data_IF_290660032465
#
_entry.id   IF_290660032465
#
_cell.length_a   1.000
_cell.length_b   1.000
_cell.length_c   1.000
_cell.angle_alpha   90.00
_cell.angle_beta   90.00
_cell.angle_gamma   90.00
#
_symmetry.space_group_name_H-M   'P 1'
#
loop_
_entity.id
_entity.type
_entity.pdbx_description
1 polymer ?
#
# COMPACT_ATOMS: atom_id res chain seq x y z
N UNK A 1 25.09 -7.96 7.02
CA UNK A 1 23.94 -8.71 7.31
C UNK A 1 22.90 -7.79 7.81
N UNK A 2 21.54 -7.22 6.84
CA UNK A 2 20.93 -5.90 7.69
C UNK A 2 20.25 -5.93 8.90
N UNK A 3 18.92 -7.01 8.90
CA UNK A 3 18.49 -7.28 10.56
C UNK A 3 18.72 -8.75 11.18
N UNK A 4 19.32 -9.47 10.44
CA UNK A 4 20.16 -10.76 10.94
C UNK A 4 20.82 -10.68 12.55
N UNK A 5 19.67 -11.48 13.57
CA UNK A 5 20.12 -11.87 14.65
C UNK A 5 20.24 -9.82 15.67
N UNK A 6 19.44 -9.31 15.36
CA UNK A 6 19.11 -8.14 15.98
C UNK A 6 18.19 -8.36 16.47
N UNK A 7 18.19 -7.77 17.85
CA UNK A 7 16.70 -8.34 18.39
C UNK A 7 15.61 -7.47 18.36
N UNK A 8 14.11 -7.97 18.18
CA UNK A 8 13.11 -7.72 17.51
C UNK A 8 13.38 -8.09 15.83
N UNK A 9 14.12 -8.76 15.40
CA UNK A 9 14.11 -9.17 13.79
C UNK A 9 12.64 -9.80 13.07
N UNK A 10 12.40 -10.64 13.98
CA UNK A 10 11.49 -11.63 13.54
C UNK A 10 9.74 -10.30 13.62
N UNK A 11 9.90 -9.66 14.22
CA UNK A 11 8.92 -8.30 14.12
C UNK A 11 8.93 -7.31 12.92
N UNK A 12 9.76 -7.63 11.95
CA UNK A 12 9.77 -6.74 11.21
C UNK A 12 9.01 -7.87 9.83
N UNK A 13 8.21 -6.91 9.28
CA UNK A 13 7.83 -6.97 8.02
C UNK A 13 8.00 -5.91 7.18
N UNK A 14 9.24 -6.14 5.86
CA UNK A 14 9.57 -6.24 4.68
C UNK A 14 8.49 -5.74 3.15
N UNK A 15 8.34 -4.91 3.00
CA UNK A 15 8.16 -4.48 1.73
C UNK A 15 8.82 -3.57 0.84
N UNK A 16 8.97 -4.19 -0.36
CA UNK A 16 10.01 -3.39 -1.35
C UNK A 16 9.74 -3.89 -2.69
N UNK A 17 10.49 -3.69 -3.75
CA UNK A 17 10.27 -3.83 -5.05
C UNK A 17 10.45 -5.29 -4.98
N UNK A 18 9.46 -5.75 -5.89
CA UNK A 18 9.29 -6.82 -7.02
C UNK A 18 9.97 -7.28 -7.80
N UNK A 19 10.28 -6.75 -8.51
CA UNK A 19 10.74 -6.57 -10.10
C UNK A 19 9.37 -6.01 -10.84
N UNK A 20 7.90 -5.51 -10.25
CA UNK A 20 6.81 -5.37 -11.32
C UNK A 20 7.04 -4.03 -11.71
N UNK A 21 7.12 -3.38 -12.74
CA UNK A 21 6.97 -2.40 -13.46
C UNK A 21 7.12 -1.98 -14.97
N UNK A 22 6.73 -0.99 -15.56
CA UNK A 22 6.90 -0.37 -16.94
C UNK A 22 6.67 0.86 -16.88
N UNK A 23 5.90 1.29 -18.27
CA UNK A 23 5.18 3.04 -18.43
C UNK A 23 4.09 2.53 -17.35
N UNK A 24 4.50 3.32 -15.76
CA UNK A 24 3.20 3.51 -15.17
C UNK A 24 3.33 4.59 -14.37
N UNK A 25 2.19 5.08 -13.77
CA UNK A 25 1.93 6.18 -12.67
C UNK A 25 2.89 5.83 -11.95
N UNK A 26 3.23 6.85 -10.78
CA UNK A 26 3.89 6.84 -9.56
C UNK A 26 2.99 5.82 -8.54
N UNK A 27 1.50 6.32 -8.51
CA UNK A 27 1.07 5.43 -7.68
C UNK A 27 0.31 3.87 -8.22
N UNK A 28 0.50 3.72 -9.12
CA UNK A 28 0.54 2.23 -9.85
C UNK A 28 1.75 1.69 -9.88
N UNK A 29 2.76 1.82 -10.16
CA UNK A 29 3.89 1.22 -9.59
C UNK A 29 4.07 0.93 -8.38
N UNK A 30 4.14 1.81 -7.29
CA UNK A 30 3.87 1.67 -5.90
C UNK A 30 2.62 0.59 -5.92
N UNK A 31 1.48 -0.05 -6.39
CA UNK A 31 0.31 -0.57 -6.07
C UNK A 31 1.05 -2.03 -6.68
N UNK A 32 1.61 -2.31 -7.64
CA UNK A 32 2.08 -3.21 -8.17
C UNK A 32 3.46 -3.90 -7.72
N UNK A 33 3.84 -3.09 -6.22
CA UNK A 33 5.11 -3.52 -5.87
C UNK A 33 4.85 -3.65 -4.27
N UNK A 34 2.96 -3.34 -4.20
CA UNK A 34 2.71 -3.39 -3.27
C UNK A 34 3.25 -2.67 -1.92
N UNK A 35 3.59 -1.34 -2.23
CA UNK A 35 4.38 -0.57 -1.48
C UNK A 35 3.93 0.86 -1.45
N UNK A 36 2.53 0.67 -2.31
CA UNK A 36 1.89 1.96 -2.12
C UNK A 36 0.75 2.24 -0.31
N UNK A 37 0.18 3.01 -0.39
CA UNK A 37 -0.08 3.45 1.22
C UNK A 37 -1.68 2.56 1.79
N UNK A 38 -1.99 2.17 0.41
CA UNK A 38 -3.24 1.59 1.08
C UNK A 38 -2.67 0.04 1.07
N UNK A 39 -1.87 -0.72 0.49
CA UNK A 39 -1.07 -2.25 1.14
C UNK A 39 -0.53 -2.13 2.32
N UNK A 40 0.57 -1.15 2.49
CA UNK A 40 0.56 -0.94 4.01
C UNK A 40 -0.18 -0.63 5.24
N UNK A 41 -1.44 0.04 4.76
CA UNK A 41 -2.27 -0.05 5.75
C UNK A 41 -3.12 -1.52 5.92
N UNK A 42 -3.80 -2.11 5.06
CA UNK A 42 -4.47 -3.18 4.43
C UNK A 42 -3.00 -4.13 5.14
N UNK A 43 -1.88 -4.32 5.11
CA UNK A 43 -0.98 -5.27 5.98
C UNK A 43 -0.82 -4.64 7.88
N UNK A 44 -0.95 -3.21 7.97
CA UNK A 44 -1.09 -3.16 9.32
C UNK A 44 -2.17 -4.18 10.20
N UNK A 45 -3.46 -3.82 9.40
CA UNK A 45 -4.77 -4.29 9.51
C UNK A 45 -4.21 -5.60 9.82
N UNK A 46 -4.18 -6.80 8.76
CA UNK A 46 -4.41 -7.86 8.47
C UNK A 46 -3.48 -8.13 10.24
N UNK A 47 -2.27 -7.88 10.62
CA UNK A 47 -1.07 -8.50 11.47
C UNK A 47 -1.85 -7.88 12.82
N UNK A 48 -2.85 -7.38 13.11
CA UNK A 48 -2.62 -6.88 14.11
C UNK A 48 -4.23 -7.74 14.90
N UNK A 49 -3.64 -8.93 15.54
CA UNK A 49 -5.08 -10.21 15.71
C UNK A 49 -6.19 -8.93 16.18
N UNK A 50 -6.03 -7.95 16.81
CA UNK A 50 -7.18 -7.37 17.45
C UNK A 50 -7.95 -6.52 16.78
N UNK A 51 -7.98 -6.44 15.57
CA UNK A 51 -8.67 -5.81 14.00
C UNK A 51 -8.72 -6.84 13.33
N UNK A 52 -9.10 -8.24 13.26
CA UNK A 52 -9.04 -9.15 12.32
C UNK A 52 -10.65 -9.17 11.23
N UNK A 53 -11.29 -8.94 12.93
CA UNK A 53 -12.57 -8.96 12.34
C UNK A 53 -13.64 -7.11 12.14
N UNK A 54 -13.08 -6.27 13.65
CA UNK A 54 -13.56 -4.78 13.13
C UNK A 54 -12.61 -4.24 12.09
N UNK A 55 -11.31 -4.65 11.41
CA UNK A 55 -10.86 -3.98 10.96
C UNK A 55 -11.56 -4.57 9.08
N UNK A 56 -12.41 -5.25 8.79
CA UNK A 56 -12.58 -5.79 7.48
C UNK A 56 -13.13 -5.04 6.69
N UNK A 57 -14.24 -4.02 7.02
CA UNK A 57 -14.66 -2.89 6.64
C UNK A 57 -14.13 -1.85 5.96
N UNK A 58 -12.82 -1.29 7.12
CA UNK A 58 -11.96 -0.76 6.30
C UNK A 58 -10.43 -0.91 5.44
N UNK A 59 -10.63 -2.39 5.51
CA UNK A 59 -9.68 -3.16 4.21
C UNK A 59 -10.31 -3.06 3.10
N UNK A 60 -11.92 -3.61 3.00
CA UNK A 60 -12.23 -3.80 1.99
C UNK A 60 -12.65 -2.26 1.60
N UNK A 61 -12.36 -1.08 2.19
CA UNK A 61 -12.27 0.26 1.25
C UNK A 61 -10.56 0.40 0.87
N UNK A 62 -10.30 0.25 1.64
CA UNK A 62 -8.86 0.41 1.30
C UNK A 62 -8.47 -0.57 -0.63
N UNK A 63 -8.85 -1.91 -0.39
CA UNK A 63 -8.69 -2.38 -2.01
C UNK A 63 -9.86 -1.64 -2.83
N UNK A 64 -10.86 -1.56 -2.69
CA UNK A 64 -11.67 -0.56 -3.38
C UNK A 64 -11.28 0.95 -3.97
N UNK A 65 -10.48 1.71 -2.84
CA UNK A 65 -9.64 2.73 -3.21
C UNK A 65 -8.65 2.60 -3.92
N UNK A 66 -7.51 1.23 -3.90
CA UNK A 66 -6.61 0.42 -4.84
C UNK A 66 -7.03 0.69 -6.08
N UNK A 67 -8.17 -0.38 -6.61
CA UNK A 67 -8.78 -0.47 -7.38
C UNK A 67 -9.33 0.76 -8.55
N UNK A 68 -10.14 1.96 -7.86
CA UNK A 68 -10.40 2.71 -7.99
C UNK A 68 -8.93 4.22 -9.20
N UNK A 69 -7.91 3.53 -7.83
CA UNK A 69 -6.89 4.61 -8.42
C UNK A 69 -6.36 3.83 -9.60
N UNK A 70 -5.99 3.11 -10.25
CA UNK A 70 -5.60 1.97 -10.51
C UNK A 70 -6.33 1.88 -12.22
N UNK A 71 -7.80 1.97 -12.26
CA UNK A 71 -8.34 2.29 -12.98
C UNK A 71 -8.18 3.92 -13.42
N UNK A 72 -8.39 4.66 -12.60
CA UNK A 72 -8.35 6.09 -13.15
C UNK A 72 -6.72 6.47 -13.91
N UNK A 73 -5.50 5.35 -13.28
CA UNK A 73 -4.43 5.79 -13.93
C UNK A 73 -4.40 5.36 -15.44
N UNK A 74 -5.39 3.97 -15.55
CA UNK A 74 -5.50 3.45 -16.74
C UNK A 74 -5.83 4.34 -17.92
N UNK A 75 -7.50 5.24 -17.03
CA UNK A 75 -8.34 6.01 -18.08
C UNK A 75 -7.74 7.05 -18.53
N UNK A 76 -6.85 8.18 -17.50
CA UNK A 76 -6.31 9.43 -17.99
C UNK A 76 -5.08 9.41 -17.78
N UNK A 77 -4.24 8.34 -17.38
CA UNK A 77 -2.76 8.41 -17.96
C UNK A 77 -2.02 8.97 -16.58
N UNK A 78 -2.65 9.29 -15.67
CA UNK A 78 -2.08 10.12 -14.35
C UNK A 78 -2.64 9.64 -12.89
N UNK A 79 -2.05 10.12 -12.10
CA UNK A 79 -2.60 9.66 -10.68
C UNK A 79 -4.39 10.80 -10.05
N UNK A 80 -4.94 10.24 -9.22
CA UNK A 80 -6.05 10.76 -9.00
C UNK A 80 -5.35 11.77 -8.20
N UNK A 81 -6.25 12.75 -8.76
CA UNK A 81 -5.98 14.46 -8.05
C UNK A 81 -6.16 14.37 -6.16
N UNK A 82 -6.73 13.64 -5.60
CA UNK A 82 -6.92 13.26 -4.15
C UNK A 82 -5.30 12.75 -3.56
N UNK A 83 -4.94 11.86 -4.35
CA UNK A 83 -3.30 11.18 -3.72
C UNK A 83 -2.57 12.08 -3.58
N UNK A 84 -2.48 12.58 -5.36
CA UNK A 84 -1.41 13.17 -5.84
C UNK A 84 -1.64 14.76 -4.92
N UNK A 85 -2.52 15.14 -4.26
CA UNK A 85 -2.64 16.56 -3.61
C UNK A 85 -2.52 16.27 -2.31
N UNK A 86 -2.29 14.78 -1.87
CA UNK A 86 -2.17 14.54 -0.35
C UNK A 86 -0.96 15.65 0.31
N UNK A 87 -1.82 15.69 1.77
CA UNK A 87 -0.43 16.21 2.82
C UNK A 87 -0.49 16.09 4.19
N UNK A 88 0.03 15.98 4.95
CA UNK A 88 0.46 15.65 6.08
C UNK A 88 0.17 16.84 6.85
N UNK A 89 -1.16 16.40 7.28
CA UNK A 89 -1.72 17.75 8.27
C UNK A 89 -1.64 18.39 9.57
N UNK A 90 -0.20 17.65 9.93
CA UNK A 90 0.32 18.25 11.17
C UNK A 90 1.32 19.20 10.94
#
# INVERSE_FOLDING_TARGET
RLTYRRPGQHHIHVRGYKEKGNINTPLELAIRNQTDRFSLAIDAIDRMARFRITGASVREKLLNQQIACENYAYEFGVDRPEVTSWQWPF
#
